data_IF_898201157378
#
_entry.id   IF_898201157378
#
_cell.length_a   1.000
_cell.length_b   1.000
_cell.length_c   1.000
_cell.angle_alpha   90.00
_cell.angle_beta   90.00
_cell.angle_gamma   90.00
#
_symmetry.space_group_name_H-M   'P 1'
#
loop_
_entity.id
_entity.type
_entity.pdbx_description
1 polymer ?
#
# COMPACT_ATOMS: atom_id res chain seq x y z
N UNK A 1 62.10 3.11 37.81
CA UNK A 1 60.90 3.78 37.96
C UNK A 1 60.12 4.61 37.17
N UNK A 2 60.60 5.71 36.54
CA UNK A 2 60.58 7.23 36.21
C UNK A 2 60.60 6.69 34.73
N UNK A 3 61.58 5.89 34.33
CA UNK A 3 61.44 5.50 32.58
C UNK A 3 60.48 4.91 32.03
N UNK A 4 60.01 3.82 33.00
CA UNK A 4 58.74 3.17 32.86
C UNK A 4 57.00 4.07 32.46
N UNK A 5 57.44 4.90 33.13
CA UNK A 5 55.74 6.05 33.30
C UNK A 5 56.03 6.75 31.84
N UNK A 6 57.50 7.17 31.31
CA UNK A 6 57.77 7.87 30.20
C UNK A 6 56.96 7.04 29.01
N UNK A 7 57.53 5.44 28.95
CA UNK A 7 57.35 5.13 27.93
C UNK A 7 55.76 4.73 28.17
N UNK A 8 55.07 4.45 28.92
CA UNK A 8 53.98 4.12 29.03
C UNK A 8 52.76 5.43 28.48
N UNK A 9 53.48 6.83 28.84
CA UNK A 9 52.99 7.88 28.43
C UNK A 9 53.06 8.20 27.25
N UNK A 10 54.17 7.37 26.74
CA UNK A 10 54.44 7.66 24.91
C UNK A 10 53.69 6.69 24.35
N UNK A 11 53.71 5.90 24.45
CA UNK A 11 52.50 4.41 24.20
C UNK A 11 51.01 5.37 24.01
N UNK A 12 50.80 5.35 25.37
CA UNK A 12 49.23 6.10 25.43
C UNK A 12 49.20 7.33 24.59
N UNK A 13 49.72 8.09 24.52
CA UNK A 13 49.93 9.80 23.43
C UNK A 13 50.04 9.18 22.05
N UNK A 14 50.91 8.71 21.72
CA UNK A 14 50.57 7.84 20.76
C UNK A 14 49.75 6.75 20.24
N UNK A 15 48.98 6.22 20.93
CA UNK A 15 48.05 5.69 20.46
C UNK A 15 46.12 6.03 20.45
N UNK A 16 46.77 7.20 21.29
CA UNK A 16 45.68 8.49 21.09
C UNK A 16 45.90 9.36 20.03
N UNK A 17 46.94 10.04 19.82
CA UNK A 17 47.42 10.54 18.40
C UNK A 17 46.48 9.75 17.02
N UNK A 18 46.90 8.24 17.50
CA UNK A 18 46.25 7.25 16.05
C UNK A 18 45.46 7.53 15.91
N UNK A 19 44.35 6.97 17.25
CA UNK A 19 42.92 7.49 17.10
C UNK A 19 42.32 8.40 16.76
N UNK A 20 42.50 9.64 17.15
CA UNK A 20 42.53 10.73 16.60
C UNK A 20 42.46 11.45 15.40
N UNK A 21 43.78 11.14 14.87
CA UNK A 21 43.96 10.71 13.09
C UNK A 21 43.29 9.90 12.47
N UNK A 22 42.71 8.97 12.79
CA UNK A 22 41.87 7.51 11.95
C UNK A 22 40.38 8.35 12.16
N UNK A 23 40.24 8.85 13.25
CA UNK A 23 38.98 9.21 13.40
C UNK A 23 38.92 10.49 12.27
N UNK A 24 39.91 11.54 12.33
CA UNK A 24 39.34 12.75 11.34
C UNK A 24 39.73 12.53 10.23
N UNK A 25 41.02 11.24 9.95
CA UNK A 25 40.45 10.82 8.02
C UNK A 25 38.91 10.25 7.65
N UNK A 26 38.23 9.79 8.47
CA UNK A 26 37.03 9.04 8.06
C UNK A 26 35.66 10.00 7.84
N UNK A 27 36.30 11.24 8.34
CA UNK A 27 35.24 12.24 8.83
C UNK A 27 35.91 13.99 7.95
N UNK A 28 37.04 13.46 7.08
CA UNK A 28 37.47 14.31 6.41
C UNK A 28 36.38 14.41 4.61
N UNK A 29 35.97 15.19 4.01
CA UNK A 29 34.74 15.02 2.78
C UNK A 29 35.93 14.89 1.69
N UNK A 30 36.88 15.71 1.67
CA UNK A 30 38.24 15.76 0.68
C UNK A 30 38.69 14.12 0.24
N UNK A 31 39.80 13.71 1.36
CA UNK A 31 39.58 12.37 1.74
C UNK A 31 38.60 11.60 1.01
N UNK A 32 37.79 11.35 1.28
CA UNK A 32 36.58 10.68 1.18
C UNK A 32 35.75 10.76 -0.77
N UNK A 33 35.83 12.13 -1.01
CA UNK A 33 35.22 12.20 -2.42
C UNK A 33 36.50 11.35 -3.51
N UNK A 34 37.77 12.03 -2.81
CA UNK A 34 39.31 11.57 -4.17
C UNK A 34 39.44 10.28 -3.92
N UNK A 35 38.86 9.47 -3.04
CA UNK A 35 38.84 8.38 -3.20
C UNK A 35 37.53 7.76 -4.17
N UNK A 36 36.36 8.36 -3.69
CA UNK A 36 35.05 7.85 -4.34
C UNK A 36 35.60 8.24 -6.01
N UNK A 37 36.45 9.49 -6.46
CA UNK A 37 36.60 9.85 -7.70
C UNK A 37 37.57 8.73 -8.31
N UNK A 38 38.70 7.96 -7.36
CA UNK A 38 39.52 7.43 -7.94
C UNK A 38 38.85 6.06 -7.97
N UNK A 39 38.42 5.53 -7.42
CA UNK A 39 37.41 4.13 -7.37
C UNK A 39 36.61 4.06 -8.77
N UNK A 40 35.76 5.03 -9.30
CA UNK A 40 34.97 5.24 -10.52
C UNK A 40 35.55 5.53 -11.41
N UNK A 41 36.83 6.47 -11.86
CA UNK A 41 37.52 6.12 -13.03
C UNK A 41 38.46 4.81 -13.31
N UNK A 42 38.73 4.28 -11.89
CA UNK A 42 39.38 3.03 -12.00
C UNK A 42 38.55 1.98 -12.55
N UNK A 43 37.45 1.46 -12.42
CA UNK A 43 36.04 1.07 -12.68
C UNK A 43 36.33 1.41 -14.03
N UNK A 44 35.86 2.60 -14.35
CA UNK A 44 35.68 2.58 -16.23
C UNK A 44 36.88 2.50 -17.08
N UNK A 45 38.13 2.20 -16.61
CA UNK A 45 39.24 1.98 -17.17
C UNK A 45 39.75 0.30 -17.16
N UNK A 46 39.31 -0.19 -16.03
CA UNK A 46 39.43 -1.52 -15.93
C UNK A 46 38.80 -2.61 -15.55
N UNK A 47 37.64 -2.07 -15.52
CA UNK A 47 36.17 -3.35 -15.66
C UNK A 47 36.15 -4.06 -17.19
N UNK A 48 35.96 -5.13 -17.72
CA UNK A 48 36.18 -5.60 -18.74
C UNK A 48 34.97 -4.99 -19.67
N UNK A 49 33.56 -4.92 -19.42
CA UNK A 49 32.56 -4.31 -19.82
C UNK A 49 32.29 -2.51 -19.70
N UNK A 50 33.59 -1.75 -19.34
CA UNK A 50 33.56 -0.42 -18.58
C UNK A 50 33.39 0.51 -19.86
N UNK A 51 33.89 0.07 -20.91
CA UNK A 51 33.23 0.73 -22.52
C UNK A 51 31.61 0.96 -22.35
N UNK A 52 30.49 0.21 -21.81
CA UNK A 52 29.14 0.29 -22.09
C UNK A 52 28.44 1.03 -20.62
N UNK A 53 29.44 0.99 -19.92
CA UNK A 53 29.36 2.10 -18.39
C UNK A 53 29.38 3.41 -18.68
N UNK A 54 28.06 4.46 -18.28
CA UNK A 54 28.84 5.61 -18.04
C UNK A 54 28.64 6.31 -17.14
N UNK A 55 29.68 7.49 -16.85
CA UNK A 55 29.56 7.90 -15.49
C UNK A 55 28.12 8.60 -15.32
N UNK A 56 27.38 8.37 -15.48
CA UNK A 56 25.79 8.80 -15.04
C UNK A 56 25.38 7.43 -14.92
N UNK A 57 26.02 6.14 -15.18
CA UNK A 57 25.38 4.86 -14.62
C UNK A 57 25.60 4.42 -12.95
N UNK A 58 27.35 5.04 -12.89
CA UNK A 58 27.66 4.61 -12.10
C UNK A 58 27.50 5.54 -10.59
N UNK A 59 27.21 7.30 -10.65
CA UNK A 59 26.89 7.67 -9.94
C UNK A 59 25.59 7.72 -9.82
N UNK A 60 24.48 7.39 -10.26
CA UNK A 60 23.39 6.80 -9.92
C UNK A 60 23.82 5.79 -9.39
N UNK A 61 24.53 4.54 -9.66
CA UNK A 61 24.37 3.83 -8.84
C UNK A 61 25.24 3.97 -7.58
N UNK A 62 26.14 4.61 -7.41
CA UNK A 62 26.61 5.58 -6.00
C UNK A 62 25.62 5.46 -4.79
N UNK A 63 24.98 6.55 -5.80
CA UNK A 63 23.78 7.78 -5.14
C UNK A 63 22.62 6.69 -4.55
N UNK A 64 22.33 5.71 -5.18
CA UNK A 64 20.92 4.53 -4.51
C UNK A 64 21.49 3.72 -3.65
N UNK A 65 23.17 3.06 -3.47
CA UNK A 65 23.74 2.74 -2.61
C UNK A 65 23.71 3.41 -1.38
N UNK A 66 24.12 4.80 -1.49
CA UNK A 66 24.51 5.54 -0.17
C UNK A 66 23.20 6.16 0.46
N UNK A 67 22.13 6.08 -0.46
CA UNK A 67 20.93 6.63 0.19
C UNK A 67 19.87 5.10 0.66
N UNK A 68 20.47 4.44 -0.21
CA UNK A 68 19.93 3.00 0.77
C UNK A 68 20.13 2.30 1.95
N UNK A 69 21.23 2.92 2.65
CA UNK A 69 22.01 3.18 3.69
C UNK A 69 20.98 3.74 4.97
N UNK A 70 20.05 4.57 4.14
CA UNK A 70 19.84 5.50 5.34
C UNK A 70 18.20 5.10 5.96
N UNK A 71 17.58 4.61 5.16
CA UNK A 71 16.26 3.42 5.80
C UNK A 71 15.18 2.90 4.19
N UNK A 72 14.39 2.01 4.45
CA UNK A 72 13.72 1.51 2.94
C UNK A 72 12.77 2.44 2.16
N UNK A 73 12.55 3.47 2.67
CA UNK A 73 11.69 4.76 2.15
C UNK A 73 12.46 6.00 1.09
N UNK A 74 13.84 6.03 1.93
CA UNK A 74 14.72 7.15 1.07
C UNK A 74 15.01 6.49 -0.32
N UNK A 75 15.08 7.31 -1.43
CA UNK A 75 15.56 7.36 -2.97
C UNK A 75 15.92 8.21 -3.22
N UNK A 76 17.21 7.92 -4.25
CA UNK A 76 17.66 8.82 -5.18
C UNK A 76 16.81 8.73 -6.42
N UNK A 77 15.99 9.55 -6.83
CA UNK A 77 15.09 9.74 -8.14
C UNK A 77 15.97 10.01 -9.61
N UNK A 78 16.30 9.34 -10.35
CA UNK A 78 16.66 9.67 -11.64
C UNK A 78 14.90 10.67 -12.33
N UNK A 79 15.33 11.35 -13.20
CA UNK A 79 14.09 12.08 -13.75
C UNK A 79 13.23 11.48 -14.53
N UNK A 80 13.35 10.27 -15.06
CA UNK A 80 12.36 9.72 -15.35
C UNK A 80 11.32 9.20 -13.86
N UNK A 81 11.95 8.77 -13.52
CA UNK A 81 11.16 8.69 -11.77
C UNK A 81 11.03 9.19 -11.27
N UNK A 82 11.25 10.77 -10.75
CA UNK A 82 10.76 11.87 -10.31
C UNK A 82 8.98 12.04 -11.02
N UNK A 83 9.45 12.36 -12.26
CA UNK A 83 8.43 12.29 -13.41
C UNK A 83 7.12 11.83 -12.89
N UNK A 84 7.64 10.23 -13.01
CA UNK A 84 6.34 9.48 -13.06
C UNK A 84 5.61 9.41 -11.49
N UNK A 85 6.73 10.27 -10.11
CA UNK A 85 6.61 10.23 -8.38
C UNK A 85 5.05 11.21 -8.79
N UNK A 86 5.52 12.56 -9.58
CA UNK A 86 5.15 13.92 -9.75
C UNK A 86 3.28 13.40 -10.85
N UNK A 87 3.60 12.63 -11.71
CA UNK A 87 2.37 12.41 -11.90
C UNK A 87 1.49 11.33 -11.43
N UNK A 88 2.02 10.57 -11.01
CA UNK A 88 0.82 9.20 -9.83
C UNK A 88 0.59 10.58 -8.47
N UNK A 89 1.19 11.48 -7.83
CA UNK A 89 0.67 12.71 -7.35
C UNK A 89 -0.13 13.35 -7.53
N UNK A 90 -0.19 13.58 -9.17
CA UNK A 90 -1.37 14.67 -9.56
C UNK A 90 -2.97 13.72 -9.93
N UNK A 91 -2.42 12.52 -10.16
CA UNK A 91 -3.13 11.56 -10.37
C UNK A 91 -3.79 11.42 -11.90
N UNK A 92 -2.69 11.81 -12.51
CA UNK A 92 -2.56 11.80 -14.62
C UNK A 92 -1.30 11.87 -14.88
N UNK A 93 -1.18 10.96 -16.06
CA UNK A 93 -0.05 10.28 -16.71
C UNK A 93 -0.48 10.50 -18.08
N UNK A 94 0.67 10.31 -18.35
CA UNK A 94 0.35 9.83 -19.98
C UNK A 94 1.05 8.58 -20.43
N UNK A 95 -0.15 7.68 -21.27
CA UNK A 95 -0.42 6.32 -21.22
C UNK A 95 -0.91 5.93 -21.91
N UNK A 96 -1.53 4.23 -21.81
CA UNK A 96 -2.19 4.04 -22.54
C UNK A 96 -3.96 3.61 -21.98
N UNK A 97 -3.99 3.49 -20.85
CA UNK A 97 -5.17 2.91 -20.17
C UNK A 97 -5.09 1.99 -19.94
N UNK A 98 -4.17 1.02 -18.84
CA UNK A 98 -4.77 -0.36 -19.03
C UNK A 98 -4.37 -0.56 -17.22
N UNK A 99 -5.02 -1.55 -16.88
CA UNK A 99 -4.30 -2.11 -15.43
C UNK A 99 -3.87 -3.64 -15.97
N UNK A 100 -2.58 -3.58 -15.14
CA UNK A 100 -1.93 -4.84 -15.49
C UNK A 100 -1.49 -5.39 -14.64
N UNK A 101 -1.05 -6.86 -14.61
CA UNK A 101 -0.62 -8.08 -13.67
C UNK A 101 0.66 -8.62 -14.26
N UNK A 102 1.30 -9.04 -13.72
CA UNK A 102 2.27 -10.12 -14.89
C UNK A 102 1.46 -11.81 -13.73
N UNK A 103 0.95 -12.41 -14.68
CA UNK A 103 0.89 -14.03 -14.53
C UNK A 103 1.24 -14.76 -15.52
N UNK A 104 1.86 -15.60 -14.81
CA UNK A 104 2.30 -16.98 -15.37
C UNK A 104 3.73 -16.43 -16.14
N UNK A 105 4.03 -15.25 -15.94
CA UNK A 105 5.56 -14.74 -16.47
C UNK A 105 4.99 -13.75 -17.71
N UNK A 106 3.87 -13.38 -18.38
CA UNK A 106 3.23 -12.61 -19.33
C UNK A 106 2.21 -11.42 -18.65
N UNK A 107 2.71 -10.10 -19.12
CA UNK A 107 2.23 -8.87 -18.98
C UNK A 107 0.81 -9.11 -19.42
N UNK A 108 -0.17 -9.47 -18.27
CA UNK A 108 -1.40 -9.66 -18.60
C UNK A 108 -2.64 -8.08 -18.23
N UNK A 109 -3.61 -7.86 -19.06
CA UNK A 109 -4.43 -7.01 -19.07
C UNK A 109 -5.60 -7.27 -17.89
N UNK A 110 -5.37 -6.49 -16.97
CA UNK A 110 -6.59 -7.18 -15.97
C UNK A 110 -8.00 -6.29 -16.61
N UNK A 111 -7.42 -4.59 -16.58
CA UNK A 111 -8.92 -4.04 -17.52
C UNK A 111 -8.36 -2.95 -18.14
N UNK A 112 -8.89 -2.38 -19.01
CA UNK A 112 -8.88 -1.43 -20.04
C UNK A 112 -9.21 -0.14 -19.10
N UNK A 113 -8.94 0.78 -18.80
CA UNK A 113 -9.73 2.13 -18.17
C UNK A 113 -10.84 2.68 -19.26
N UNK A 114 -11.58 2.42 -18.92
CA UNK A 114 -12.86 3.76 -19.78
C UNK A 114 -12.01 4.90 -20.47
N UNK A 115 -12.20 5.09 -21.60
CA UNK A 115 -12.32 6.81 -21.97
C UNK A 115 -10.71 6.77 -22.27
N UNK A 116 -9.93 5.64 -23.02
CA UNK A 116 -8.69 5.48 -22.97
C UNK A 116 -8.13 4.99 -24.04
N UNK A 117 -7.39 4.96 -25.03
CA UNK A 117 -6.72 4.48 -25.94
C UNK A 117 -6.62 3.18 -25.88
N UNK A 118 -6.66 2.09 -25.00
CA UNK A 118 -7.05 0.75 -25.42
C UNK A 118 -8.04 0.37 -24.72
N UNK A 119 -9.09 1.01 -24.44
CA UNK A 119 -10.35 1.05 -24.01
C UNK A 119 -10.95 1.06 -25.42
N UNK A 120 -10.89 2.21 -26.37
CA UNK A 120 -10.93 2.81 -27.28
C UNK A 120 -10.42 1.47 -28.60
N UNK A 121 -9.29 0.57 -28.59
CA UNK A 121 -9.00 -0.16 -29.43
C UNK A 121 -9.59 -1.75 -29.06
N UNK A 122 -10.18 -1.64 -28.05
CA UNK A 122 -10.67 -3.01 -28.13
C UNK A 122 -9.99 -3.83 -26.98
N UNK A 123 -9.15 -3.26 -26.48
CA UNK A 123 -8.25 -4.08 -25.96
C UNK A 123 -9.28 -4.64 -24.62
N UNK A 124 -9.00 -6.04 -23.92
CA UNK A 124 -10.15 -6.32 -23.22
C UNK A 124 -9.32 -7.21 -21.92
N UNK A 125 -10.03 -7.88 -21.02
CA UNK A 125 -9.41 -8.18 -19.65
C UNK A 125 -8.55 -9.88 -20.16
N UNK A 126 -8.09 -10.11 -19.87
CA UNK A 126 -6.94 -10.87 -20.24
C UNK A 126 -6.07 -11.47 -21.35
N UNK A 127 -6.06 -10.37 -22.18
CA UNK A 127 -5.03 -9.96 -22.68
C UNK A 127 -3.70 -10.45 -22.56
N UNK A 128 -3.22 -10.56 -23.45
CA UNK A 128 -1.19 -11.01 -22.49
C UNK A 128 -0.80 -9.91 -23.73
N UNK A 129 -0.05 -9.14 -23.03
CA UNK A 129 0.98 -8.28 -23.93
C UNK A 129 2.20 -8.99 -24.28
N UNK A 130 2.46 -9.16 -25.07
CA UNK A 130 3.33 -10.45 -25.55
C UNK A 130 4.48 -9.47 -26.70
N UNK A 131 4.06 -8.12 -27.23
CA UNK A 131 5.33 -7.31 -27.59
C UNK A 131 5.12 -5.85 -27.45
N UNK A 132 6.21 -5.01 -26.82
CA UNK A 132 5.78 -3.79 -26.90
C UNK A 132 7.27 -2.93 -27.67
N UNK A 133 7.27 -1.90 -28.68
CA UNK A 133 7.87 -2.05 -29.70
C UNK A 133 8.75 -2.72 -30.74
N UNK A 134 7.93 -4.00 -30.70
CA UNK A 134 8.30 -5.15 -31.34
C UNK A 134 9.37 -5.91 -30.87
N UNK A 135 9.84 -5.22 -29.36
CA UNK A 135 10.58 -6.54 -28.59
C UNK A 135 9.73 -7.34 -27.47
N UNK A 136 10.32 -8.73 -27.48
CA UNK A 136 9.50 -9.54 -26.61
C UNK A 136 9.48 -8.92 -24.73
N UNK A 137 7.72 -9.15 -24.68
CA UNK A 137 7.40 -8.61 -23.11
C UNK A 137 7.24 -9.86 -22.00
N UNK A 138 7.56 -11.16 -22.12
CA UNK A 138 7.84 -11.82 -21.65
C UNK A 138 8.86 -12.11 -20.38
N UNK A 139 8.17 -12.27 -19.27
CA UNK A 139 9.24 -12.56 -18.78
C UNK A 139 9.60 -10.59 -17.98
N UNK A 140 9.43 -9.53 -18.12
CA UNK A 140 9.19 -8.05 -18.43
C UNK A 140 8.39 -8.19 -16.43
N UNK A 141 10.00 -6.81 -16.07
CA UNK A 141 9.87 -6.44 -14.74
C UNK A 141 8.26 -5.37 -15.00
N UNK A 142 7.20 -5.50 -13.27
CA UNK A 142 6.87 -4.25 -13.90
C UNK A 142 7.07 -2.80 -13.57
N UNK A 143 8.31 -2.68 -13.04
CA UNK A 143 8.66 -1.16 -13.46
C UNK A 143 9.13 -0.75 -14.98
N UNK A 144 9.77 -1.76 -15.30
CA UNK A 144 9.86 -1.54 -16.70
C UNK A 144 8.75 -1.35 -18.16
N UNK A 145 7.73 -2.59 -17.40
CA UNK A 145 6.49 -2.59 -18.24
C UNK A 145 5.88 -0.85 -18.37
N UNK A 146 5.75 -0.29 -16.83
CA UNK A 146 4.77 0.62 -16.35
C UNK A 146 5.77 1.73 -17.66
N UNK A 147 7.44 1.49 -17.69
CA UNK A 147 8.32 2.66 -17.75
C UNK A 147 7.74 2.72 -19.66
N UNK A 148 7.45 1.78 -20.56
CA UNK A 148 7.42 1.63 -22.03
C UNK A 148 5.71 1.83 -22.22
N UNK A 149 4.88 1.63 -21.53
CA UNK A 149 3.80 1.89 -21.16
C UNK A 149 3.20 3.24 -21.06
N UNK A 150 3.62 3.66 -20.35
CA UNK A 150 3.72 5.06 -20.17
C UNK A 150 4.66 6.25 -20.83
N UNK A 151 4.16 7.51 -21.17
CA UNK A 151 4.96 8.54 -22.03
C UNK A 151 4.53 10.09 -22.26
N UNK A 152 4.60 10.69 -23.11
CA UNK A 152 4.18 12.09 -23.45
C UNK A 152 3.04 11.57 -24.13
N UNK A 153 1.80 12.57 -23.80
CA UNK A 153 0.37 12.13 -24.62
C UNK A 153 1.12 12.86 -25.73
N UNK A 154 0.27 11.86 -26.86
CA UNK A 154 0.11 12.09 -28.39
C UNK A 154 1.34 11.25 -29.10
N UNK A 155 2.47 10.61 -28.53
CA UNK A 155 3.58 9.77 -28.53
C UNK A 155 2.55 8.68 -28.95
N UNK A 156 3.16 7.78 -30.04
CA UNK A 156 2.65 6.19 -29.98
C UNK A 156 3.65 5.19 -29.57
N UNK A 157 2.75 4.07 -29.28
CA UNK A 157 3.34 2.76 -28.79
C UNK A 157 3.20 2.07 -29.56
N UNK A 158 4.10 0.92 -30.42
CA UNK A 158 3.02 -0.56 -30.90
C UNK A 158 3.15 -1.12 -29.78
N UNK A 159 2.43 -2.56 -29.90
CA UNK A 159 2.26 -3.54 -29.12
C UNK A 159 1.58 -4.64 -29.66
N UNK A 160 1.65 -5.84 -29.28
CA UNK A 160 1.06 -6.39 -29.94
C UNK A 160 0.46 -7.88 -28.38
N UNK A 161 -0.67 -8.20 -29.02
CA UNK A 161 -1.59 -8.93 -27.80
C UNK A 161 -2.17 -9.78 -28.09
N UNK A 162 -1.66 -10.88 -27.43
CA UNK A 162 -2.46 -12.44 -27.91
C UNK A 162 -3.64 -12.52 -26.98
N UNK A 163 -4.65 -12.40 -27.37
CA UNK A 163 -6.25 -13.02 -26.86
C UNK A 163 -6.48 -14.09 -26.77
N UNK A 164 -6.41 -14.77 -25.52
CA UNK A 164 -6.76 -16.01 -25.38
C UNK A 164 -7.83 -16.74 -25.53
N UNK A 165 -9.05 -16.35 -25.73
CA UNK A 165 -10.17 -16.13 -25.88
C UNK A 165 -10.49 -16.86 -27.93
N UNK A 166 -9.86 -16.23 -28.56
CA UNK A 166 -9.81 -16.60 -29.81
C UNK A 166 -8.42 -17.16 -30.51
N UNK A 167 -7.31 -17.14 -29.18
CA UNK A 167 -6.46 -17.57 -29.87
C UNK A 167 -5.13 -16.62 -30.50
N UNK A 168 -5.56 -15.56 -30.86
CA UNK A 168 -5.41 -14.56 -32.26
C UNK A 168 -3.96 -13.56 -31.62
N UNK A 169 -3.39 -13.47 -32.19
CA UNK A 169 -2.17 -12.15 -31.94
C UNK A 169 -3.12 -11.16 -32.58
N UNK A 170 -2.85 -9.74 -31.29
CA UNK A 170 -3.72 -8.32 -32.32
C UNK A 170 -2.48 -7.16 -31.83
N UNK A 171 -2.11 -7.04 -33.14
CA UNK A 171 -0.85 -5.59 -33.38
C UNK A 171 -2.23 -4.30 -33.12
N UNK A 172 -1.30 -3.41 -32.59
CA UNK A 172 -2.36 -2.43 -32.35
C UNK A 172 -0.82 -1.34 -31.90
N UNK A 173 -1.58 0.15 -33.05
CA UNK A 173 -0.51 1.16 -32.46
C UNK A 173 -1.16 2.45 -31.57
N UNK A 174 -1.15 2.13 -30.23
CA UNK A 174 -1.75 3.25 -29.70
C UNK A 174 -1.29 4.45 -29.07
N UNK A 175 -2.12 5.42 -29.43
CA UNK A 175 -1.72 6.98 -29.36
C UNK A 175 -1.61 7.05 -27.64
N UNK A 176 -0.86 7.73 -26.70
CA UNK A 176 -0.72 8.05 -25.65
C UNK A 176 -1.52 9.03 -24.99
N UNK A 177 -2.58 8.79 -24.11
CA UNK A 177 -3.73 10.00 -24.40
C UNK A 177 -2.91 10.51 -22.16
N UNK A 178 -3.51 11.77 -22.11
CA UNK A 178 -3.16 11.84 -20.30
C UNK A 178 -4.38 10.96 -19.60
N UNK A 179 -4.37 9.87 -19.14
CA UNK A 179 -5.12 8.85 -18.37
C UNK A 179 -4.79 9.68 -16.93
N UNK A 180 -6.02 9.91 -16.39
CA UNK A 180 -6.99 10.41 -15.06
C UNK A 180 -7.22 9.22 -14.33
N UNK A 181 -7.02 9.12 -12.93
CA UNK A 181 -6.69 8.26 -11.81
C UNK A 181 -7.67 8.26 -10.84
N UNK A 182 -8.95 7.99 -11.50
CA UNK A 182 -9.95 8.78 -9.72
C UNK A 182 -9.36 7.99 -8.60
N UNK A 183 -9.21 8.67 -7.37
CA UNK A 183 -8.99 8.38 -5.93
C UNK A 183 -9.77 8.13 -5.05
N UNK A 184 -10.70 8.71 -5.37
CA UNK A 184 -12.36 8.56 -4.81
C UNK A 184 -13.61 7.66 -5.37
N UNK A 185 -13.92 6.53 -4.96
CA UNK A 185 -14.89 5.82 -5.55
C UNK A 185 -15.84 5.11 -4.73
N UNK A 186 -16.62 4.65 -5.26
CA UNK A 186 -17.57 3.96 -4.90
C UNK A 186 -17.57 2.25 -4.02
N UNK A 187 -18.30 1.47 -3.83
CA UNK A 187 -18.16 0.21 -3.81
C UNK A 187 -18.37 -1.05 -4.60
N UNK A 188 -18.34 -0.27 -6.09
CA UNK A 188 -18.50 -0.74 -7.66
C UNK A 188 -17.03 -0.24 -8.26
N UNK A 189 -16.10 0.43 -7.50
CA UNK A 189 -15.37 0.75 -7.97
C UNK A 189 -15.24 1.93 -9.30
N UNK A 190 -16.85 2.67 -9.19
CA UNK A 190 -17.24 3.71 -9.80
C UNK A 190 -17.05 5.04 -8.68
N UNK A 191 -17.67 5.76 -10.15
CA UNK A 191 -17.86 7.51 -8.83
C UNK A 191 -19.60 7.65 -8.50
N UNK A 192 -20.12 6.62 -9.19
CA UNK A 192 -21.62 6.92 -8.73
C UNK A 192 -22.27 7.51 -7.31
N UNK A 193 -22.18 7.16 -6.36
CA UNK A 193 -21.92 7.37 -4.77
C UNK A 193 -23.67 7.66 -4.69
N UNK A 194 -23.73 6.21 -3.96
CA UNK A 194 -24.96 6.00 -3.45
C UNK A 194 -25.21 5.51 -2.59
N UNK A 195 -26.88 5.93 -1.67
CA UNK A 195 -26.48 5.21 -0.41
C UNK A 195 -27.15 3.48 -0.53
N UNK A 196 -26.98 2.50 0.56
CA UNK A 196 -27.48 1.49 0.77
C UNK A 196 -29.50 1.64 1.10
N UNK A 197 -29.82 0.59 1.41
CA UNK A 197 -30.87 0.61 1.86
C UNK A 197 -31.74 1.03 3.42
N UNK A 198 -30.28 0.89 4.12
CA UNK A 198 -30.21 1.51 5.43
C UNK A 198 -29.43 3.35 5.22
N UNK A 199 -29.49 4.05 4.34
CA UNK A 199 -29.16 4.99 4.13
C UNK A 199 -27.73 5.37 4.45
N UNK A 200 -26.78 4.39 4.38
CA UNK A 200 -25.25 4.03 4.81
C UNK A 200 -24.59 5.05 3.10
N UNK A 201 -23.63 5.40 3.25
CA UNK A 201 -22.87 5.93 1.87
C UNK A 201 -21.67 4.75 2.42
N UNK A 202 -21.40 4.63 1.10
CA UNK A 202 -19.89 4.39 1.14
C UNK A 202 -18.39 4.77 -0.15
N UNK A 203 -17.34 5.57 0.78
CA UNK A 203 -16.78 6.11 0.01
C UNK A 203 -15.50 5.13 0.31
N UNK A 204 -14.74 5.07 -0.76
CA UNK A 204 -13.08 4.10 -0.73
C UNK A 204 -12.28 5.28 -1.19
N UNK A 205 -11.20 5.56 -0.69
CA UNK A 205 -10.15 5.98 -0.78
C UNK A 205 -9.05 5.53 -1.69
N UNK A 206 -8.52 5.19 -2.80
CA UNK A 206 -7.30 4.21 -3.64
C UNK A 206 -5.82 5.10 -3.01
N UNK A 207 -5.97 6.45 -2.99
CA UNK A 207 -4.38 7.07 -2.58
C UNK A 207 -4.82 8.29 -2.46
N UNK A 208 -4.03 9.19 -1.68
CA UNK A 208 -4.35 10.62 -1.29
C UNK A 208 -3.38 11.54 -2.32
N UNK A 209 -4.26 11.31 -3.45
CA UNK A 209 -3.36 12.31 -4.44
C UNK A 209 -4.01 13.80 -4.16
N UNK A 210 -3.62 14.88 -5.03
CA UNK A 210 -3.98 16.35 -5.28
C UNK A 210 -5.33 16.58 -5.01
N UNK A 211 -6.45 15.77 -5.67
CA UNK A 211 -7.36 15.91 -6.12
C UNK A 211 -8.55 15.59 -4.90
N UNK A 212 -8.00 14.49 -4.47
CA UNK A 212 -8.51 13.27 -3.17
C UNK A 212 -9.56 13.93 -2.22
N UNK A 213 -9.31 15.36 -1.23
CA UNK A 213 -10.39 16.18 -0.58
C UNK A 213 -11.39 16.44 -1.59
N UNK A 214 -11.16 16.82 -2.85
CA UNK A 214 -12.31 17.91 -3.97
C UNK A 214 -13.19 16.86 -4.19
N UNK A 215 -12.47 15.59 -4.44
CA UNK A 215 -13.42 14.21 -4.94
C UNK A 215 -14.20 13.63 -4.05
N UNK A 216 -13.36 13.35 -2.32
CA UNK A 216 -14.23 13.11 -1.42
C UNK A 216 -15.48 14.17 -1.31
N UNK A 217 -15.22 15.37 -1.26
CA UNK A 217 -16.33 16.35 -1.26
C UNK A 217 -17.86 16.21 -1.86
N UNK A 218 -16.90 16.17 -3.22
CA UNK A 218 -18.18 15.89 -3.89
C UNK A 218 -19.04 14.64 -3.90
N UNK A 219 -18.36 13.26 -3.48
CA UNK A 219 -19.22 12.39 -3.22
C UNK A 219 -19.71 12.62 -1.81
N UNK A 220 -19.43 13.25 -0.75
CA UNK A 220 -20.61 13.02 0.46
C UNK A 220 -21.39 13.96 -0.05
N UNK A 221 -21.50 15.26 -0.78
CA UNK A 221 -22.30 15.85 -1.20
C UNK A 221 -23.45 15.31 -1.99
N UNK A 222 -23.34 14.34 -2.86
CA UNK A 222 -24.23 13.52 -3.45
C UNK A 222 -24.97 12.41 -2.23
N UNK A 223 -24.20 11.72 -1.70
CA UNK A 223 -24.78 11.09 -0.78
C UNK A 223 -25.76 11.68 0.04
N UNK A 224 -25.79 12.97 0.63
CA UNK A 224 -26.18 13.85 1.20
C UNK A 224 -27.73 14.02 0.66
N UNK A 225 -27.49 14.49 -0.57
CA UNK A 225 -28.63 14.58 -1.08
C UNK A 225 -29.91 13.68 -1.63
N UNK A 226 -29.03 11.97 -1.06
CA UNK A 226 -29.68 10.72 -0.89
C UNK A 226 -30.20 10.32 0.72
N UNK A 227 -30.14 11.17 1.48
CA UNK A 227 -30.64 11.42 2.57
C UNK A 227 -29.77 10.32 3.85
N UNK A 228 -28.44 10.22 3.41
CA UNK A 228 -27.13 9.95 4.09
C UNK A 228 -27.00 9.78 5.38
N UNK A 229 -27.49 8.77 6.03
CA UNK A 229 -27.58 9.01 7.98
C UNK A 229 -26.09 8.31 8.35
N UNK A 230 -25.15 7.41 7.58
CA UNK A 230 -23.92 7.16 8.38
C UNK A 230 -23.14 6.93 6.98
N UNK A 231 -21.27 6.68 7.36
CA UNK A 231 -20.95 6.82 6.31
C UNK A 231 -19.53 5.75 6.83
N UNK A 232 -19.29 4.71 5.88
CA UNK A 232 -17.86 3.80 5.59
C UNK A 232 -17.34 4.19 4.87
N UNK A 233 -15.80 4.67 5.33
CA UNK A 233 -14.47 5.16 4.47
C UNK A 233 -14.03 4.08 4.64
N UNK A 234 -13.74 3.83 3.35
CA UNK A 234 -12.72 2.55 2.62
C UNK A 234 -11.52 2.84 2.79
N UNK A 235 -9.98 2.73 4.00
CA UNK A 235 -8.91 2.88 3.63
C UNK A 235 -8.04 1.99 3.04
N UNK A 236 -8.44 0.98 2.83
CA UNK A 236 -8.12 -0.92 2.63
C UNK A 236 -7.01 -0.66 1.38
N UNK A 237 -6.30 -1.08 1.33
CA UNK A 237 -5.19 -1.10 0.42
C UNK A 237 -4.48 0.22 -0.23
N UNK A 238 -5.17 1.11 0.75
CA UNK A 238 -4.66 2.19 0.28
C UNK A 238 -3.22 2.90 0.89
N UNK A 239 -2.13 2.55 -0.53
CA UNK A 239 -0.49 3.29 0.67
C UNK A 239 -0.21 4.28 1.11
N UNK A 240 -1.29 5.23 1.10
CA UNK A 240 -0.75 6.62 1.47
C UNK A 240 -0.91 7.76 0.07
N UNK A 241 -0.34 9.03 0.66
CA UNK A 241 -0.06 9.69 -0.50
C UNK A 241 0.29 11.12 0.12
N UNK A 242 -0.19 11.97 -0.49
CA UNK A 242 0.30 13.32 -0.07
C UNK A 242 -0.31 13.67 1.55
N UNK A 243 0.49 14.01 2.50
CA UNK A 243 0.15 14.59 3.88
C UNK A 243 -1.11 15.79 3.95
N UNK A 244 -0.89 16.48 3.06
CA UNK A 244 -2.02 17.61 2.77
C UNK A 244 -3.45 17.45 2.65
N UNK A 245 -3.06 16.27 1.64
CA UNK A 245 -4.38 15.31 1.28
C UNK A 245 -5.21 14.68 2.34
N UNK A 246 -4.12 14.17 3.32
CA UNK A 246 -4.96 13.35 4.85
C UNK A 246 -5.41 14.42 5.45
N UNK A 247 -4.66 15.58 5.69
CA UNK A 247 -5.27 16.79 6.67
C UNK A 247 -6.55 16.86 6.27
N UNK A 248 -6.40 17.34 5.48
CA UNK A 248 -8.24 17.64 4.51
C UNK A 248 -9.14 16.92 4.60
N UNK A 249 -8.87 15.63 4.31
CA UNK A 249 -9.81 14.62 4.67
C UNK A 249 -10.50 14.90 5.73
N UNK A 250 -9.34 14.59 7.06
CA UNK A 250 -9.93 14.50 8.58
C UNK A 250 -10.80 15.70 8.91
N UNK A 251 -10.00 17.28 8.11
CA UNK A 251 -11.13 18.11 8.16
C UNK A 251 -12.34 18.08 7.71
N UNK A 252 -12.89 17.17 6.98
CA UNK A 252 -14.37 17.15 6.70
C UNK A 252 -14.92 16.40 7.92
N UNK A 253 -13.83 15.69 9.03
CA UNK A 253 -14.78 15.26 10.10
C UNK A 253 -14.90 15.62 11.60
N UNK A 254 -13.69 16.01 11.40
CA UNK A 254 -13.26 16.91 12.68
C UNK A 254 -14.06 18.19 13.06
N UNK A 255 -14.60 18.56 14.14
CA UNK A 255 -14.78 20.62 14.52
C UNK A 255 -13.71 20.93 14.63
N UNK A 256 -13.73 22.23 14.80
CA UNK A 256 -12.94 23.26 14.56
C UNK A 256 -12.06 23.39 15.84
N UNK A 257 -10.49 23.15 15.81
CA UNK A 257 -9.19 22.92 16.68
C UNK A 257 -8.69 21.69 17.10
N UNK A 258 -9.79 20.56 17.00
CA UNK A 258 -9.13 19.29 17.04
C UNK A 258 -7.88 18.87 16.32
N UNK A 259 -6.71 18.19 17.15
CA UNK A 259 -5.48 17.81 16.36
C UNK A 259 -5.95 16.70 15.59
N UNK A 260 -4.99 16.77 14.19
CA UNK A 260 -5.08 15.61 13.64
C UNK A 260 -3.90 15.38 13.02
N UNK A 261 -2.44 15.93 13.19
CA UNK A 261 -1.20 15.13 13.05
C UNK A 261 -0.12 16.09 13.55
N UNK A 262 0.91 15.40 14.49
CA UNK A 262 1.91 16.08 14.62
C UNK A 262 3.00 15.88 13.94
N UNK A 263 4.41 16.78 13.00
CA UNK A 263 5.17 15.59 12.71
C UNK A 263 6.76 16.12 13.68
N UNK A 264 7.31 15.68 13.72
CA UNK A 264 8.64 15.78 14.20
C UNK A 264 10.02 15.64 13.91
N UNK A 265 10.74 16.14 13.52
CA UNK A 265 11.96 16.29 12.38
C UNK A 265 13.30 16.73 13.83
N UNK A 266 14.04 15.99 12.64
CA UNK A 266 16.15 16.48 12.99
C UNK A 266 16.06 18.75 13.45
N UNK A 267 15.34 18.98 12.77
CA UNK A 267 15.26 20.28 12.30
C UNK A 267 13.93 20.67 13.18
N UNK A 268 14.10 22.17 13.56
CA UNK A 268 12.65 22.94 14.46
C UNK A 268 11.71 22.94 13.45
N UNK A 269 12.22 23.98 12.17
CA UNK A 269 11.18 23.93 11.05
C UNK A 269 10.89 22.43 10.14
N UNK A 270 10.94 21.71 11.07
CA UNK A 270 10.23 20.27 10.07
C UNK A 270 9.18 19.79 11.57
N UNK A 271 9.23 20.54 12.72
CA UNK A 271 8.42 20.08 13.17
C UNK A 271 6.83 21.17 13.11
N UNK A 272 5.72 20.52 12.99
CA UNK A 272 4.42 20.78 13.32
C UNK A 272 3.37 20.26 13.68
N UNK A 273 2.56 21.01 13.82
CA UNK A 273 0.77 20.53 14.60
C UNK A 273 0.14 20.67 13.89
N UNK A 274 -0.95 20.19 13.08
CA UNK A 274 -2.11 19.97 12.05
C UNK A 274 -3.19 20.11 13.26
N UNK A 275 -3.80 20.95 13.26
CA UNK A 275 -5.50 21.14 14.10
C UNK A 275 -6.69 21.64 12.67
N UNK A 276 -7.74 21.19 13.41
CA UNK A 276 -8.79 21.23 12.51
C UNK A 276 -9.40 22.49 12.11
N UNK A 277 -9.80 23.15 10.84
CA UNK A 277 -10.12 24.21 10.46
C UNK A 277 -11.49 24.42 11.01
N UNK A 278 -12.36 23.23 10.76
CA UNK A 278 -13.84 22.80 10.90
C UNK A 278 -14.50 23.52 9.67
N UNK A 279 -13.67 23.80 9.00
CA UNK A 279 -14.98 24.47 7.48
C UNK A 279 -15.44 23.25 6.80
N UNK A 280 -16.58 23.18 6.12
CA UNK A 280 -17.27 22.39 5.74
C UNK A 280 -17.58 20.51 6.49
N UNK A 281 -17.14 20.41 7.68
CA UNK A 281 -16.97 19.27 8.53
C UNK A 281 -18.53 18.80 9.12
N UNK A 282 -18.34 17.90 8.94
CA UNK A 282 -19.62 16.90 9.09
C UNK A 282 -19.16 15.99 11.18
N UNK A 283 -18.87 16.49 12.10
CA UNK A 283 -18.82 16.14 12.94
C UNK A 283 -19.91 15.26 13.92
N UNK A 284 -21.07 15.31 13.31
CA UNK A 284 -22.21 14.62 13.85
C UNK A 284 -22.32 13.31 13.19
N UNK A 285 -21.81 13.18 11.93
CA UNK A 285 -22.03 12.35 10.98
C UNK A 285 -21.97 11.00 11.16
N UNK A 286 -22.47 9.73 11.74
CA UNK A 286 -21.57 8.16 11.66
C UNK A 286 -20.72 8.22 11.15
N UNK A 287 -19.81 7.46 11.47
CA UNK A 287 -18.49 7.19 10.64
C UNK A 287 -17.90 6.01 11.19
N UNK A 288 -17.57 5.20 10.15
CA UNK A 288 -16.79 4.38 10.39
C UNK A 288 -15.35 4.02 9.30
N UNK A 289 -14.26 3.76 9.41
CA UNK A 289 -13.33 3.70 8.71
C UNK A 289 -12.85 2.40 9.01
N UNK A 290 -12.80 1.74 7.43
CA UNK A 290 -12.05 -0.02 7.41
C UNK A 290 -10.45 0.37 6.51
N UNK A 291 -9.71 -0.22 7.67
CA UNK A 291 -8.17 -0.34 7.05
C UNK A 291 -8.33 -1.77 6.87
N UNK A 292 -6.78 -2.15 6.28
CA UNK A 292 -6.08 -3.55 6.25
C UNK A 292 -4.12 -3.44 6.42
N UNK A 293 -3.81 -4.24 6.47
CA UNK A 293 -2.29 -4.15 6.83
C UNK A 293 -1.53 -3.39 5.71
N UNK A 294 -2.42 -3.18 4.70
CA UNK A 294 -1.47 -2.29 3.43
C UNK A 294 -2.31 -1.08 3.66
N UNK A 295 -2.88 -0.71 4.29
CA UNK A 295 -3.17 1.14 4.41
C UNK A 295 -1.78 1.41 5.32
N UNK A 296 -1.14 2.40 4.58
CA UNK A 296 0.02 3.26 4.92
C UNK A 296 0.12 4.79 4.95
N UNK A 297 0.80 5.26 5.75
CA UNK A 297 1.56 6.45 5.50
C UNK A 297 -0.14 7.65 5.97
N UNK A 298 -0.36 8.62 4.76
CA UNK A 298 -1.53 9.09 4.74
C UNK A 298 -2.80 8.70 5.17
N UNK A 299 -2.76 7.39 5.38
CA UNK A 299 -4.05 6.43 5.46
C UNK A 299 -4.17 6.31 7.14
N UNK A 300 -3.06 6.20 7.05
CA UNK A 300 -2.99 5.84 9.04
C UNK A 300 -2.77 7.26 9.87
N UNK A 301 -3.05 8.27 9.13
CA UNK A 301 -3.13 9.67 9.77
C UNK A 301 -4.21 9.47 10.01
N UNK A 302 -4.96 9.36 9.13
CA UNK A 302 -6.86 9.82 8.48
C UNK A 302 -7.10 8.77 9.83
N UNK A 303 -6.78 7.25 9.60
CA UNK A 303 -7.58 6.12 10.62
C UNK A 303 -6.84 6.54 12.12
N UNK A 304 -5.37 6.85 12.49
CA UNK A 304 -5.19 7.12 13.64
C UNK A 304 -5.72 8.91 13.98
N UNK A 305 -6.21 9.93 13.38
CA UNK A 305 -6.92 11.03 13.73
C UNK A 305 -7.72 11.19 14.31
N UNK A 306 -8.73 10.00 13.20
CA UNK A 306 -10.25 9.54 13.64
C UNK A 306 -10.55 9.07 15.07
N UNK A 307 -9.89 8.20 15.23
CA UNK A 307 -9.45 7.13 16.38
C UNK A 307 -9.40 7.85 17.69
N UNK A 308 -7.97 8.49 17.59
CA UNK A 308 -7.91 9.27 18.66
C UNK A 308 -8.92 10.10 19.50
N UNK A 309 -9.22 11.16 18.12
CA UNK A 309 -10.69 11.95 18.70
C UNK A 309 -12.04 11.27 19.08
N UNK A 310 -11.93 10.04 19.05
CA UNK A 310 -13.19 9.30 18.99
C UNK A 310 -14.17 9.46 18.12
N UNK A 311 -13.58 10.12 16.85
CA UNK A 311 -14.93 10.34 15.91
C UNK A 311 -15.03 9.50 14.84
N UNK A 312 -14.77 8.20 14.66
CA UNK A 312 -14.45 7.08 13.95
C UNK A 312 -14.43 5.89 14.93
N UNK A 313 -15.08 4.62 14.71
CA UNK A 313 -14.82 3.33 14.87
C UNK A 313 -14.05 2.60 13.85
N UNK A 314 -12.97 2.10 13.87
CA UNK A 314 -11.89 1.84 13.21
C UNK A 314 -12.06 -0.31 12.90
N UNK A 315 -12.88 -0.40 11.53
CA UNK A 315 -12.89 -1.64 11.44
C UNK A 315 -11.77 -2.54 10.39
N UNK A 316 -11.14 -3.57 10.99
CA UNK A 316 -10.57 -4.36 10.04
C UNK A 316 -9.20 -4.70 10.32
N UNK A 317 -7.90 -4.91 9.92
CA UNK A 317 -6.67 -5.58 10.53
C UNK A 317 -5.56 -4.42 11.18
N UNK A 318 -4.78 -4.18 12.05
CA UNK A 318 -3.81 -3.72 11.96
C UNK A 318 -2.73 -3.11 10.69
N UNK A 319 -3.03 -1.66 10.52
CA UNK A 319 -2.19 -0.88 9.56
C UNK A 319 -0.67 -1.64 9.04
N UNK A 320 0.02 -1.14 8.15
CA UNK A 320 1.05 -1.07 8.02
C UNK A 320 2.45 -0.64 9.01
N UNK A 321 2.06 0.51 9.42
CA UNK A 321 3.39 1.15 10.33
C UNK A 321 4.34 1.94 9.53
N UNK A 322 3.80 2.91 8.56
CA UNK A 322 4.35 4.02 7.59
C UNK A 322 4.45 5.62 8.62
N UNK A 323 5.03 5.66 9.41
CA UNK A 323 5.28 6.94 10.29
C UNK A 323 6.37 7.75 9.65
N UNK A 324 6.56 7.67 8.67
CA UNK A 324 7.78 8.45 8.33
C UNK A 324 7.37 10.02 7.45
N UNK A 325 7.79 10.54 7.25
CA UNK A 325 7.31 12.11 6.16
C UNK A 325 8.79 11.84 5.52
N UNK A 326 8.35 11.86 4.35
CA UNK A 326 9.57 11.84 3.14
C UNK A 326 9.13 13.11 2.48
N UNK A 327 10.63 14.02 2.42
CA UNK A 327 10.01 15.33 1.46
C UNK A 327 10.77 15.21 0.49
N UNK A 328 10.43 15.68 -0.88
CA UNK A 328 11.11 15.60 -2.34
C UNK A 328 11.64 16.90 -2.22
N UNK A 329 13.12 16.66 -2.77
CA UNK A 329 14.19 17.85 -2.74
C UNK A 329 14.68 17.49 -4.04
N UNK A 330 14.45 18.42 -5.14
CA UNK A 330 14.82 18.36 -6.51
C UNK A 330 16.85 19.06 -6.36
N UNK A 331 17.23 18.05 -6.94
CA UNK A 331 18.80 18.86 -7.13
C UNK A 331 19.16 19.43 -8.09
N UNK A 332 19.75 20.44 -7.41
CA UNK A 332 20.10 21.59 -8.42
C UNK A 332 21.06 21.12 -9.61
N UNK A 333 21.14 21.53 -10.93
CA UNK A 333 22.44 21.42 -11.42
C UNK A 333 22.07 20.04 -12.46
N UNK A 334 20.93 19.03 -11.91
CA UNK A 334 20.56 17.80 -12.59
C UNK A 334 19.33 17.50 -13.09
N UNK A 335 18.94 17.86 -14.64
CA UNK A 335 17.45 18.51 -14.52
C UNK A 335 16.55 17.55 -14.21
N UNK A 336 15.46 17.90 -13.47
CA UNK A 336 14.55 16.69 -13.31
C UNK A 336 14.95 15.41 -12.35
N UNK A 337 16.25 15.42 -12.02
CA UNK A 337 16.44 14.38 -10.90
C UNK A 337 15.98 14.74 -9.35
N UNK A 338 15.79 14.07 -8.45
CA UNK A 338 15.32 14.83 -7.07
C UNK A 338 15.59 13.47 -6.18
N UNK A 339 15.96 14.00 -4.60
CA UNK A 339 16.19 12.82 -3.67
C UNK A 339 15.06 12.81 -2.82
N UNK A 340 14.10 11.90 -2.31
CA UNK A 340 13.08 11.41 -1.91
C UNK A 340 13.86 11.30 -0.55
N UNK A 341 14.06 12.13 0.56
CA UNK A 341 14.56 11.75 1.92
C UNK A 341 13.73 11.75 2.92
N UNK A 342 13.99 10.81 4.12
CA UNK A 342 13.18 10.91 5.14
C UNK A 342 13.38 12.29 6.07
N UNK A 343 12.91 12.83 6.64
CA UNK A 343 12.85 14.10 7.22
C UNK A 343 12.57 14.46 8.64
N UNK A 344 11.36 13.35 9.16
CA UNK A 344 10.40 13.48 9.86
C UNK A 344 9.62 12.19 10.40
N UNK A 345 9.02 12.32 11.65
CA UNK A 345 8.36 11.01 12.01
C UNK A 345 6.51 11.74 12.03
N UNK A 346 5.43 10.72 11.88
CA UNK A 346 4.20 11.47 12.21
C UNK A 346 3.96 10.78 13.44
N UNK A 347 3.19 11.75 14.45
CA UNK A 347 2.46 11.36 15.43
C UNK A 347 0.86 11.69 15.62
N UNK A 348 -0.01 10.73 15.99
CA UNK A 348 -1.43 10.94 16.08
C UNK A 348 -1.63 11.64 16.75
N UNK A 349 -2.92 12.50 17.23
CA UNK A 349 -3.24 12.91 18.15
C UNK A 349 -2.89 12.80 19.39
N UNK A 350 -2.90 11.80 20.35
CA UNK A 350 -2.32 11.03 21.42
C UNK A 350 -0.77 11.08 21.68
N UNK A 351 -1.01 11.62 20.42
CA UNK A 351 1.22 11.36 20.45
C UNK A 351 1.80 10.38 20.40
N UNK A 352 0.84 8.99 19.89
CA UNK A 352 1.81 8.09 19.99
C UNK A 352 2.27 8.01 18.08
N UNK A 353 3.64 7.25 18.25
CA UNK A 353 4.88 6.93 16.85
C UNK A 353 3.82 5.78 15.99
N UNK A 354 3.28 6.16 14.78
CA UNK A 354 2.97 5.41 14.17
C UNK A 354 3.87 4.65 13.60
N UNK A 355 5.35 4.85 13.53
CA UNK A 355 6.55 4.57 12.31
C UNK A 355 6.63 3.07 13.30
N UNK A 356 6.60 1.93 12.35
CA UNK A 356 7.03 0.73 13.10
C UNK A 356 5.65 -0.23 13.56
N UNK A 357 4.64 0.30 13.93
CA UNK A 357 3.64 0.43 14.79
C UNK A 357 2.18 0.52 14.30
N UNK A 358 2.05 0.75 13.36
CA UNK A 358 0.68 1.24 12.60
C UNK A 358 -0.42 1.51 13.61
N UNK A 359 -1.82 1.37 13.53
CA UNK A 359 -3.24 1.71 13.91
C UNK A 359 -3.30 0.54 14.15
N UNK A 360 -4.13 0.30 15.59
CA UNK A 360 -4.96 -0.93 15.62
C UNK A 360 -6.15 -0.63 15.61
N UNK A 361 -6.92 -1.45 14.76
CA UNK A 361 -8.09 -1.19 14.80
C UNK A 361 -9.17 -1.35 16.05
N UNK A 362 -10.31 -0.67 16.25
CA UNK A 362 -11.12 -1.15 17.48
C UNK A 362 -11.67 -2.34 17.25
N UNK A 363 -12.48 -2.78 15.87
CA UNK A 363 -13.05 -4.07 15.97
C UNK A 363 -11.66 -4.38 14.68
N UNK A 364 -10.80 -5.47 15.84
CA UNK A 364 -9.84 -6.70 14.90
C UNK A 364 -10.72 -7.63 14.09
N UNK A 365 -10.56 -7.51 13.24
CA UNK A 365 -11.82 -8.27 11.88
C UNK A 365 -10.49 -8.48 10.70
N UNK A 366 -10.42 -9.91 11.05
CA UNK A 366 -8.88 -10.23 9.73
C UNK A 366 -9.78 -11.01 8.73
N UNK A 367 -8.86 -10.79 7.13
CA UNK A 367 -9.59 -11.67 5.94
C UNK A 367 -8.94 -12.80 5.75
N UNK A 368 -9.59 -13.89 5.68
CA UNK A 368 -9.04 -14.71 4.74
C UNK A 368 -8.36 -14.33 3.59
N UNK A 369 -7.14 -15.22 2.74
CA UNK A 369 -6.62 -15.17 1.39
C UNK A 369 -8.00 -14.86 0.47
N UNK A 370 -8.46 -16.52 0.80
CA UNK A 370 -9.53 -15.98 -0.06
C UNK A 370 -10.58 -15.20 0.07
N UNK A 371 -11.15 -14.50 1.06
CA UNK A 371 -11.83 -13.67 0.91
C UNK A 371 -11.34 -12.41 0.84
N UNK A 372 -10.18 -11.90 0.56
CA UNK A 372 -9.14 -11.10 -0.15
C UNK A 372 -9.37 -11.16 -1.98
N UNK A 373 -9.23 -12.46 -2.17
CA UNK A 373 -9.44 -12.94 -3.70
C UNK A 373 -11.10 -12.54 -4.04
N UNK A 374 -11.72 -12.95 -3.22
CA UNK A 374 -13.18 -12.58 -3.63
C UNK A 374 -13.59 -11.35 -3.87
N UNK A 375 -13.27 -10.40 -2.63
CA UNK A 375 -13.66 -9.00 -2.84
C UNK A 375 -12.57 -8.56 -3.81
N UNK A 376 -11.32 -8.66 -4.06
CA UNK A 376 -10.51 -7.95 -5.49
C UNK A 376 -11.67 -8.44 -6.54
N UNK A 377 -11.77 -9.49 -6.68
CA UNK A 377 -12.46 -9.98 -8.21
C UNK A 377 -13.89 -9.55 -8.16
N UNK A 378 -14.57 -9.19 -6.96
CA UNK A 378 -15.77 -8.68 -7.07
C UNK A 378 -15.81 -7.39 -7.47
N UNK A 379 -14.89 -6.54 -6.76
CA UNK A 379 -14.41 -5.45 -7.40
C UNK A 379 -13.98 -4.71 -8.59
N UNK A 380 -13.34 -5.62 -9.14
CA UNK A 380 -12.32 -5.78 -10.45
C UNK A 380 -13.29 -5.70 -11.73
N UNK A 381 -13.30 -4.73 -12.83
CA UNK A 381 -14.21 -4.33 -13.81
C UNK A 381 -13.48 -5.95 -14.68
N UNK A 382 -14.61 -6.62 -15.52
CA UNK A 382 -14.40 -8.08 -15.69
C UNK A 382 -14.12 -8.78 -14.60
N UNK A 383 -14.10 -8.83 -13.49
CA UNK A 383 -13.54 -9.96 -12.53
C UNK A 383 -13.89 -11.27 -12.50
N UNK A 384 -15.37 -11.66 -12.69
CA UNK A 384 -16.10 -12.30 -12.80
C UNK A 384 -16.14 -12.93 -14.33
N UNK A 385 -15.42 -12.32 -14.95
CA UNK A 385 -14.93 -13.37 -16.21
C UNK A 385 -13.40 -13.79 -16.20
N UNK A 386 -12.72 -13.67 -15.27
CA UNK A 386 -11.41 -13.89 -14.43
C UNK A 386 -11.41 -15.23 -14.25
N UNK A 387 -12.65 -15.83 -13.81
CA UNK A 387 -12.57 -17.05 -13.05
C UNK A 387 -13.39 -17.88 -13.72
N UNK A 388 -12.85 -19.31 -13.50
CA UNK A 388 -13.89 -20.47 -13.47
C UNK A 388 -15.75 -20.29 -13.37
N UNK A 389 -16.11 -20.90 -14.26
CA UNK A 389 -17.65 -21.02 -13.85
C UNK A 389 -18.22 -21.32 -12.87
N UNK A 390 -17.43 -22.49 -12.25
CA UNK A 390 -17.78 -22.63 -11.20
C UNK A 390 -17.32 -21.24 -9.45
N UNK A 391 -16.64 -20.77 -10.08
CA UNK A 391 -16.47 -20.04 -9.07
C UNK A 391 -16.80 -18.92 -9.28
N UNK A 392 -17.67 -18.38 -10.22
CA UNK A 392 -18.05 -17.20 -10.42
C UNK A 392 -19.47 -16.89 -9.20
N UNK A 393 -20.26 -17.91 -9.18
CA UNK A 393 -21.52 -17.83 -8.48
C UNK A 393 -20.59 -17.16 -6.83
N UNK A 394 -19.73 -18.36 -6.01
CA UNK A 394 -18.96 -17.42 -5.00
C UNK A 394 -18.80 -15.93 -5.21
N UNK A 395 -17.83 -15.31 -6.26
CA UNK A 395 -18.11 -14.30 -6.30
C UNK A 395 -19.02 -13.19 -5.91
N UNK A 396 -20.43 -13.52 -6.66
CA UNK A 396 -20.95 -12.72 -7.08
C UNK A 396 -21.72 -12.50 -5.40
N UNK A 397 -21.68 -13.69 -4.78
CA UNK A 397 -22.74 -13.91 -3.78
C UNK A 397 -21.73 -13.36 -2.40
N UNK A 398 -20.44 -12.79 -2.50
CA UNK A 398 -19.61 -12.88 -1.31
C UNK A 398 -19.84 -11.86 -0.83
N UNK A 399 -20.10 -11.66 0.54
CA UNK A 399 -20.43 -10.03 2.17
C UNK A 399 -19.15 -10.59 2.00
N UNK A 400 -18.57 -9.24 2.49
CA UNK A 400 -17.51 -8.63 2.99
C UNK A 400 -17.74 -8.25 4.33
N UNK A 401 -16.78 -9.23 5.42
CA UNK A 401 -17.68 -9.34 6.84
C UNK A 401 -17.03 -8.15 7.39
N UNK A 402 -16.35 -7.22 6.78
CA UNK A 402 -15.58 -6.19 7.53
C UNK A 402 -16.61 -4.85 6.98
N UNK A 403 -17.11 -4.97 5.55
CA UNK A 403 -18.19 -4.15 5.46
C UNK A 403 -18.84 -4.45 6.04
N UNK A 404 -20.09 -5.56 6.13
CA UNK A 404 -21.34 -5.95 7.06
C UNK A 404 -21.00 -5.27 8.58
N UNK A 405 -19.67 -5.61 9.20
CA UNK A 405 -19.86 -5.59 10.88
C UNK A 405 -19.37 -3.71 10.68
N UNK A 406 -18.91 -2.75 9.84
CA UNK A 406 -19.27 -1.49 9.94
C UNK A 406 -20.40 -1.16 9.27
N UNK A 407 -21.31 -1.66 8.69
CA UNK A 407 -23.08 -1.12 9.07
C UNK A 407 -23.50 -1.44 9.90
N UNK A 408 -23.55 -2.72 10.87
CA UNK A 408 -23.72 -3.08 11.88
C UNK A 408 -23.64 -2.05 12.82
N UNK A 409 -22.03 -1.60 13.21
CA UNK A 409 -21.97 -0.30 13.88
C UNK A 409 -22.60 1.30 13.80
N UNK A 410 -23.09 1.06 12.50
CA UNK A 410 -23.79 2.31 12.19
C UNK A 410 -25.29 2.60 11.94
N UNK A 411 -25.48 0.90 12.05
CA UNK A 411 -27.56 0.83 12.22
C UNK A 411 -28.20 0.71 13.38
N UNK A 412 -27.11 0.17 14.41
CA UNK A 412 -26.80 -0.58 15.76
C UNK A 412 -27.75 -1.84 15.56
N UNK A 413 -27.69 -2.26 16.72
CA UNK A 413 -27.66 -3.86 17.20
C UNK A 413 -29.62 -4.23 16.48
N UNK A 414 -30.61 -3.06 17.12
CA UNK A 414 -31.83 -3.26 17.07
C UNK A 414 -32.47 -3.93 15.73
N UNK A 415 -31.82 -3.24 14.16
CA UNK A 415 -32.47 -2.84 12.92
C UNK A 415 -32.33 -4.40 12.44
N UNK A 416 -31.48 -5.39 12.66
CA UNK A 416 -30.85 -6.00 11.46
C UNK A 416 -31.36 -7.07 11.83
N UNK A 417 -31.87 -7.40 12.97
CA UNK A 417 -32.96 -9.28 13.79
C UNK A 417 -34.45 -8.34 13.23
N UNK A 418 -35.02 -7.54 12.33
CA UNK A 418 -36.22 -7.17 12.04
C UNK A 418 -36.24 -7.79 10.63
N UNK A 419 -35.21 -8.34 10.00
CA UNK A 419 -35.50 -8.49 8.47
C UNK A 419 -35.23 -10.00 8.48
N UNK A 420 -34.96 -11.04 9.61
CA UNK A 420 -34.82 -12.51 9.47
C UNK A 420 -36.27 -12.95 9.20
N UNK A 421 -37.35 -13.01 8.73
CA UNK A 421 -38.26 -13.26 8.24
C UNK A 421 -38.37 -14.55 9.29
N UNK A 422 -39.79 -14.28 10.13
CA UNK A 422 -40.14 -16.05 10.54
C UNK A 422 -40.28 -16.81 9.87
N UNK A 423 -39.34 -18.29 10.01
CA UNK A 423 -39.91 -19.55 9.23
C UNK A 423 -41.13 -19.98 9.93
N UNK A 424 -42.00 -20.22 9.45
CA UNK A 424 -43.74 -20.68 9.53
C UNK A 424 -43.29 -21.59 10.43
N UNK A 425 -43.64 -21.63 11.75
CA UNK A 425 -43.88 -22.70 12.71
C UNK A 425 -45.29 -23.66 11.80
N UNK A 426 -44.57 -24.83 11.65
CA UNK A 426 -45.36 -26.51 11.52
C UNK A 426 -45.99 -26.24 13.09
N UNK A 427 -46.94 -26.85 13.32
CA UNK A 427 -47.79 -26.93 14.37
C UNK A 427 -47.05 -28.73 14.86
N UNK A 428 -46.41 -28.23 15.91
CA UNK A 428 -46.33 -29.39 16.97
C UNK A 428 -47.39 -30.33 17.20
N UNK A 429 -46.89 -31.87 16.69
CA UNK A 429 -47.45 -33.22 17.03
C UNK A 429 -47.55 -33.33 18.73
N UNK A 430 -48.32 -33.50 19.58
CA UNK A 430 -48.15 -33.90 20.98
C UNK A 430 -47.55 -34.95 21.31
N UNK A 431 -46.57 -35.38 22.32
CA UNK A 431 -46.24 -36.35 22.41
C UNK A 431 -46.58 -37.17 23.30
N UNK A 432 -46.96 -38.52 23.17
CA UNK A 432 -47.22 -39.46 23.60
C UNK A 432 -46.38 -40.08 24.99
N UNK A 433 -47.12 -40.12 26.17
CA UNK A 433 -46.63 -40.32 27.43
C UNK A 433 -46.11 -41.97 28.05
N UNK A 434 -44.63 -42.50 28.38
CA UNK A 434 -44.69 -43.20 28.96
C UNK A 434 -43.20 -43.95 28.49
N UNK A 435 -42.02 -43.77 29.59
CA UNK A 435 -41.63 -44.95 30.19
C UNK A 435 -39.95 -44.15 31.22
N UNK A 436 -39.95 -44.71 32.69
CA UNK A 436 -39.60 -44.32 33.69
C UNK A 436 -38.30 -44.82 33.83
N UNK A 437 -37.46 -44.85 34.69
CA UNK A 437 -35.96 -44.59 34.03
C UNK A 437 -35.02 -45.75 34.97
N UNK A 438 -33.88 -46.37 34.60
CA UNK A 438 -32.68 -46.93 35.00
C UNK A 438 -31.06 -46.33 35.09
N UNK A 439 -30.73 -46.43 36.95
CA UNK A 439 -29.53 -46.13 37.41
C UNK A 439 -28.14 -46.02 36.39
N UNK A 440 -27.56 -45.27 37.32
CA UNK A 440 -25.98 -44.33 37.34
C UNK A 440 -25.35 -45.51 37.18
N UNK A 441 -24.05 -45.51 36.81
CA UNK A 441 -22.96 -45.98 37.39
C UNK A 441 -21.89 -45.00 36.98
N UNK A 442 -21.18 -44.78 38.53
CA UNK A 442 -19.73 -43.99 38.70
C UNK A 442 -18.56 -44.82 37.91
N UNK A 443 -17.46 -43.55 38.00
CA UNK A 443 -16.41 -43.64 37.03
C UNK A 443 -15.37 -44.37 36.94
N UNK A 444 -14.61 -44.92 36.54
CA UNK A 444 -12.98 -45.11 36.53
C UNK A 444 -11.55 -44.62 35.91
N UNK A 445 -10.77 -44.68 36.63
CA UNK A 445 -9.53 -43.45 36.58
C UNK A 445 -8.34 -43.85 35.74
N UNK A 446 -7.58 -42.81 35.86
CA UNK A 446 -6.72 -42.05 34.32
C UNK A 446 -5.87 -43.48 34.69
N UNK A 447 -5.04 -43.48 33.44
CA UNK A 447 -3.68 -43.72 33.14
C UNK A 447 -2.59 -42.53 32.92
N UNK A 448 -1.42 -42.41 33.18
CA UNK A 448 -0.49 -41.35 32.79
C UNK A 448 -0.08 -41.37 31.33
N UNK A 449 0.82 -40.57 30.66
CA UNK A 449 1.45 -40.93 29.30
C UNK A 449 3.05 -41.07 29.42
N UNK A 450 3.18 -41.75 28.49
CA UNK A 450 4.67 -42.22 27.97
C UNK A 450 5.11 -41.18 27.39
N UNK A 451 6.65 -41.46 27.23
CA UNK A 451 7.59 -40.44 26.73
C UNK A 451 7.63 -40.79 25.21
N UNK A 452 8.12 -39.43 24.91
CA UNK A 452 7.68 -39.42 23.13
C UNK A 452 9.55 -39.53 23.06
N UNK A 453 10.11 -40.80 22.55
CA UNK A 453 11.31 -40.52 21.86
C UNK A 453 12.11 -39.80 20.86
N UNK A 454 13.26 -38.97 20.82
CA UNK A 454 13.89 -38.20 19.75
C UNK A 454 14.09 -39.18 18.57
N UNK A 455 13.95 -38.44 17.24
CA UNK A 455 14.88 -39.22 16.09
C UNK A 455 16.17 -38.87 15.98
N UNK A 456 16.81 -39.36 15.42
CA UNK A 456 18.27 -39.65 15.17
C UNK A 456 18.58 -38.90 14.14
N UNK A 457 19.61 -38.14 13.76
CA UNK A 457 20.08 -37.49 12.53
C UNK A 457 20.73 -38.27 11.75
N UNK A 458 20.33 -38.18 10.24
CA UNK A 458 20.84 -38.75 9.04
C UNK A 458 22.19 -37.77 8.54
N UNK A 459 23.01 -38.82 8.49
CA UNK A 459 24.74 -38.31 7.53
C UNK A 459 24.42 -37.95 6.47
N UNK A 460 25.35 -36.88 6.03
CA UNK A 460 25.01 -36.57 4.26
C UNK A 460 26.16 -37.23 4.22
N UNK A 461 26.09 -38.10 2.75
CA UNK A 461 27.47 -38.55 1.99
C UNK A 461 28.11 -37.80 0.99
N UNK A 462 29.60 -37.32 1.51
CA UNK A 462 30.41 -36.63 0.74
C UNK A 462 30.83 -36.95 -0.72
N UNK A 463 31.06 -35.58 -1.42
CA UNK A 463 30.62 -35.65 -2.94
C UNK A 463 32.47 -35.62 -3.27
N UNK A 464 33.11 -36.06 -3.82
CA UNK A 464 34.27 -36.48 -4.67
C UNK A 464 34.94 -35.68 -6.21
N UNK A 465 35.34 -34.98 -6.62
CA UNK A 465 35.42 -34.01 -7.39
C UNK A 465 35.86 -35.35 -8.81
N UNK A 466 35.33 -34.82 -10.14
CA UNK A 466 36.12 -35.03 -11.58
C UNK A 466 35.87 -32.85 -12.27
#
# INVERSE_FOLDING_TARGET
MVLGVLLVNLAIGAKVYSESDANSSANDPHANLDLFVNVLERIRRDYVDGGELTYEDLVHGALRGMIGMLDPHSEFMPPTRYSHLMDDTEGRFGGVGVHINIQDGYLTVLAPMEDTPAYEAGIMSGDRIVKIEGKNARNISMPEAVDKLRGKPGSKVKMTFFRPSTRKDIDVTLKRALIKVATVKDINNQRKFTVDENKIGYVRLTQFGEATSRDLEEALRKLELEDMKGLVLDLRHNPGGLLDQAIRVCEKFLAKGEPIVTTEGRREHENSEHKSSGRHARPDLPLVVLVNRFSASASEIVAGCLKDNDRAKIVGEKTFGKGSVQKILPINGQQGAALRLTTSKYYTPSHEVIHGRGIEPNHNLKMSRENEELLFLQRTPGGLKMVAEDRREAVKNFIDPQLAKAIELLVGKKQIQAKAEPEEEKPAEKPNEKAKPEKEAKPEKEAKPEKEAEPEAEEKPADKPE
#
